data_IF_022246534636
#
_entry.id   IF_022246534636
#
_cell.length_a   1.000
_cell.length_b   1.000
_cell.length_c   1.000
_cell.angle_alpha   90.00
_cell.angle_beta   90.00
_cell.angle_gamma   90.00
#
_symmetry.space_group_name_H-M   'P 1'
#
loop_
_entity.id
_entity.type
_entity.pdbx_description
1 polymer ?
#
# COMPACT_ATOMS: atom_id res chain seq x y z
N UNK A 1 -37.11 -7.64 10.73
CA UNK A 1 -36.07 -8.13 11.96
C UNK A 1 -34.86 -7.64 12.30
N UNK A 2 -33.94 -7.63 11.51
CA UNK A 2 -32.80 -7.13 11.40
C UNK A 2 -32.28 -5.95 11.46
N UNK A 3 -33.48 -5.18 10.08
CA UNK A 3 -33.19 -3.78 10.52
C UNK A 3 -33.62 -3.16 11.28
N UNK A 4 -34.94 -3.49 12.14
CA UNK A 4 -35.17 -2.90 13.59
C UNK A 4 -34.51 -3.12 15.00
N UNK A 5 -33.23 -4.16 14.55
CA UNK A 5 -32.03 -4.26 15.38
C UNK A 5 -31.09 -3.32 15.02
N UNK A 6 -30.30 -3.30 14.14
CA UNK A 6 -29.78 -1.96 13.46
C UNK A 6 -30.13 -0.67 14.04
N UNK A 7 -31.77 -0.21 13.55
CA UNK A 7 -31.93 0.88 14.49
C UNK A 7 -32.11 1.23 15.96
N UNK A 8 -32.49 -0.13 16.65
CA UNK A 8 -32.25 -0.34 17.76
C UNK A 8 -30.38 0.21 18.53
N UNK A 9 -29.67 -0.23 17.56
CA UNK A 9 -28.16 -0.02 17.87
C UNK A 9 -28.19 1.64 17.59
N UNK A 10 -28.11 2.15 16.41
CA UNK A 10 -28.06 3.39 16.09
C UNK A 10 -29.28 4.38 17.09
N UNK A 11 -30.32 4.06 17.77
CA UNK A 11 -30.51 4.85 18.79
C UNK A 11 -30.20 4.45 20.06
N UNK A 12 -29.56 3.09 20.47
CA UNK A 12 -28.68 3.10 21.47
C UNK A 12 -27.48 4.12 21.86
N UNK A 13 -26.90 4.25 20.21
CA UNK A 13 -25.28 4.75 20.01
C UNK A 13 -26.09 6.44 20.70
N UNK A 14 -27.20 7.17 19.72
CA UNK A 14 -27.85 8.25 20.12
C UNK A 14 -28.17 8.92 21.32
N UNK A 15 -28.63 7.67 22.41
CA UNK A 15 -29.50 8.06 23.32
C UNK A 15 -28.51 7.93 24.55
N UNK A 16 -27.03 7.77 24.18
CA UNK A 16 -26.70 7.77 25.57
C UNK A 16 -24.59 8.65 25.54
N UNK A 17 -24.94 9.56 24.73
CA UNK A 17 -23.40 10.26 24.45
C UNK A 17 -24.22 11.42 25.65
N UNK A 18 -23.86 11.61 26.86
CA UNK A 18 -23.88 13.18 27.50
C UNK A 18 -22.57 13.40 27.11
N UNK A 19 -22.60 14.23 26.31
CA UNK A 19 -21.61 15.05 25.98
C UNK A 19 -21.66 16.02 26.73
N UNK A 20 -19.90 16.41 27.82
CA UNK A 20 -20.48 17.65 28.22
C UNK A 20 -20.50 18.87 27.74
N UNK A 21 -22.10 19.19 28.63
CA UNK A 21 -22.32 20.91 28.10
C UNK A 21 -21.81 21.87 26.70
N UNK A 22 -21.26 20.84 25.61
CA UNK A 22 -20.72 22.00 24.60
C UNK A 22 -21.25 21.65 23.34
N UNK A 23 -22.59 21.93 23.28
CA UNK A 23 -23.47 21.71 21.70
C UNK A 23 -24.76 20.52 21.99
N UNK A 24 -26.19 21.36 22.36
CA UNK A 24 -27.06 20.05 22.33
C UNK A 24 -27.28 20.00 20.50
N UNK A 25 -27.85 18.94 20.26
CA UNK A 25 -28.37 19.38 18.42
C UNK A 25 -28.64 17.81 18.22
N UNK A 26 -29.44 17.06 17.42
CA UNK A 26 -30.14 15.91 17.32
C UNK A 26 -28.80 15.36 16.26
N UNK A 27 -27.78 15.36 15.76
CA UNK A 27 -27.13 15.26 15.42
C UNK A 27 -25.29 14.80 15.94
N UNK A 28 -25.06 13.75 16.40
CA UNK A 28 -23.45 13.56 16.95
C UNK A 28 -22.81 13.41 15.91
N UNK A 29 -21.91 13.75 15.74
CA UNK A 29 -20.94 13.51 14.63
C UNK A 29 -19.58 13.63 15.72
N UNK A 30 -18.58 12.51 15.12
CA UNK A 30 -17.23 12.91 15.58
C UNK A 30 -16.31 14.66 15.33
N UNK A 31 -15.89 14.58 16.23
CA UNK A 31 -15.39 16.34 16.11
C UNK A 31 -13.90 16.29 15.17
N UNK A 32 -14.08 17.11 14.12
CA UNK A 32 -13.02 16.85 13.76
C UNK A 32 -11.21 17.25 14.36
N UNK A 33 -10.20 16.83 13.66
CA UNK A 33 -9.26 17.47 14.45
C UNK A 33 -9.27 18.85 14.36
N UNK A 34 -9.39 19.65 13.15
CA UNK A 34 -9.52 21.29 13.89
C UNK A 34 -10.64 21.45 14.86
N UNK A 35 -11.73 21.08 15.05
CA UNK A 35 -12.56 21.15 16.39
C UNK A 35 -11.61 20.71 17.74
N UNK A 36 -11.26 19.72 17.69
CA UNK A 36 -10.24 19.09 18.65
C UNK A 36 -9.35 20.33 19.12
N UNK A 37 -8.43 20.55 17.98
CA UNK A 37 -7.62 21.80 18.30
C UNK A 37 -7.95 22.94 18.93
N UNK A 38 -9.06 23.45 18.60
CA UNK A 38 -10.03 25.09 19.03
C UNK A 38 -9.96 24.81 19.61
N UNK A 39 -10.85 23.52 20.64
CA UNK A 39 -11.10 23.34 22.08
C UNK A 39 -9.93 23.67 22.42
N UNK A 40 -8.93 22.40 22.36
CA UNK A 40 -7.77 22.56 23.28
C UNK A 40 -7.62 24.09 23.03
N UNK A 41 -7.01 25.14 22.55
CA UNK A 41 -6.53 26.39 22.31
C UNK A 41 -7.47 27.59 23.32
N UNK A 42 -8.91 27.46 22.63
CA UNK A 42 -9.44 28.33 23.30
C UNK A 42 -9.62 27.76 25.14
N UNK A 43 -10.23 26.63 25.48
CA UNK A 43 -10.69 26.13 26.89
C UNK A 43 -9.71 25.86 27.76
N UNK A 44 -8.30 25.46 27.17
CA UNK A 44 -7.02 25.02 27.75
C UNK A 44 -7.28 23.71 28.24
N UNK A 45 -8.57 22.72 27.75
CA UNK A 45 -8.75 21.93 28.20
C UNK A 45 -8.65 20.74 26.70
N UNK A 46 -8.10 19.29 27.39
CA UNK A 46 -8.06 18.23 26.45
C UNK A 46 -9.59 17.42 26.48
N UNK A 47 -10.16 17.59 25.75
CA UNK A 47 -11.88 16.55 25.43
C UNK A 47 -11.28 15.12 25.30
N UNK A 48 -11.37 14.46 26.39
CA UNK A 48 -11.54 12.73 26.19
C UNK A 48 -12.99 12.11 25.75
N UNK A 49 -13.21 10.77 25.30
CA UNK A 49 -13.65 9.98 24.50
C UNK A 49 -13.75 8.63 24.97
N UNK A 50 -14.69 8.15 25.01
CA UNK A 50 -14.69 6.71 25.20
C UNK A 50 -15.41 5.95 23.48
N UNK A 51 -14.63 4.99 23.27
CA UNK A 51 -15.04 3.80 21.97
C UNK A 51 -16.11 3.05 22.30
N UNK A 52 -17.27 3.36 21.71
CA UNK A 52 -18.74 2.72 22.00
C UNK A 52 -19.11 1.72 20.73
N UNK A 53 -18.32 1.79 19.47
CA UNK A 53 -18.58 1.13 18.35
C UNK A 53 -17.43 0.93 17.49
N UNK A 54 -17.33 -0.15 16.79
CA UNK A 54 -16.36 0.09 15.70
C UNK A 54 -17.07 -0.37 14.31
N UNK A 55 -16.94 1.02 13.73
CA UNK A 55 -17.68 0.78 12.22
C UNK A 55 -16.66 0.10 11.46
N UNK A 56 -16.01 0.06 10.96
CA UNK A 56 -14.61 -0.57 9.95
C UNK A 56 -13.72 -0.52 10.90
N UNK A 57 -13.41 -2.04 10.83
CA UNK A 57 -12.61 -2.87 11.57
C UNK A 57 -11.19 -2.83 10.67
N UNK A 58 -10.05 -2.42 10.75
CA UNK A 58 -9.09 -2.35 9.88
C UNK A 58 -8.71 -3.60 9.21
N UNK A 59 -7.84 -4.10 8.32
CA UNK A 59 -7.21 -5.01 7.46
C UNK A 59 -6.40 -5.39 8.35
N UNK A 60 -5.33 -4.90 8.74
CA UNK A 60 -4.45 -5.17 9.57
C UNK A 60 -4.82 -6.05 10.66
N UNK A 61 -5.76 -6.85 11.34
CA UNK A 61 -6.26 -7.57 11.72
C UNK A 61 -6.24 -8.73 11.72
N UNK A 62 -6.21 -9.14 9.77
CA UNK A 62 -5.99 -10.30 9.33
C UNK A 62 -4.58 -11.12 9.23
N UNK A 63 -3.57 -10.03 9.67
CA UNK A 63 -2.05 -9.95 9.12
C UNK A 63 -0.94 -9.60 10.50
N UNK A 64 -1.68 -9.88 11.70
CA UNK A 64 -0.74 -10.22 12.98
C UNK A 64 0.22 -11.04 13.27
N UNK A 65 1.53 -10.56 13.13
CA UNK A 65 3.00 -11.10 13.27
C UNK A 65 3.38 -11.16 14.73
N UNK A 66 3.41 -12.47 15.10
CA UNK A 66 3.52 -12.56 16.54
C UNK A 66 4.39 -13.68 16.55
N UNK A 67 5.35 -13.51 18.40
CA UNK A 67 5.80 -15.06 18.47
C UNK A 67 4.78 -15.42 19.95
N UNK A 68 5.45 -16.68 19.87
CA UNK A 68 4.77 -17.79 21.08
C UNK A 68 5.14 -17.02 22.36
N UNK A 69 3.91 -16.32 23.28
CA UNK A 69 4.42 -16.00 24.72
C UNK A 69 4.37 -16.96 25.41
N UNK A 70 3.48 -17.70 25.97
CA UNK A 70 3.05 -19.00 26.74
C UNK A 70 2.17 -20.03 25.76
N UNK A 71 2.50 -20.57 26.28
CA UNK A 71 2.02 -22.20 25.86
C UNK A 71 1.94 -23.46 27.14
N UNK A 72 0.70 -23.99 26.94
CA UNK A 72 0.04 -24.51 27.79
C UNK A 72 -0.93 -25.71 27.18
N UNK A 73 -0.33 -26.98 27.39
CA UNK A 73 -0.92 -28.40 27.27
C UNK A 73 -1.24 -28.01 25.68
N UNK A 74 0.23 -27.63 24.57
CA UNK A 74 -0.12 -27.74 23.49
C UNK A 74 0.52 -28.98 22.58
N UNK A 75 1.30 -29.90 23.36
CA UNK A 75 1.00 -31.33 22.59
C UNK A 75 -0.13 -31.47 22.53
N UNK A 76 -1.19 -31.65 23.64
CA UNK A 76 -2.65 -32.17 23.23
C UNK A 76 -3.53 -31.78 22.35
N UNK A 77 -3.28 -30.57 21.96
CA UNK A 77 -4.03 -29.60 21.23
C UNK A 77 -5.31 -29.87 21.17
N UNK A 78 -6.10 -29.93 22.82
CA UNK A 78 -7.00 -30.46 23.10
C UNK A 78 -7.93 -28.73 23.58
N UNK A 79 -9.09 -29.11 23.60
CA UNK A 79 -9.57 -27.31 24.10
C UNK A 79 -9.14 -26.81 25.60
N UNK A 80 -8.40 -27.40 26.13
CA UNK A 80 -7.60 -27.11 27.19
C UNK A 80 -6.29 -26.74 27.17
N UNK A 81 -5.48 -26.67 25.76
CA UNK A 81 -4.76 -26.39 24.90
C UNK A 81 -4.88 -24.97 24.80
N UNK A 82 -4.17 -23.91 25.67
CA UNK A 82 -3.76 -22.69 26.20
C UNK A 82 -2.30 -21.86 25.18
N UNK A 83 -2.69 -20.85 24.26
CA UNK A 83 -1.50 -20.55 23.82
C UNK A 83 -1.63 -18.95 23.27
N UNK A 84 -1.15 -18.17 23.95
CA UNK A 84 -0.79 -16.74 24.16
C UNK A 84 0.67 -16.13 23.44
N UNK A 85 -0.14 -15.66 22.08
CA UNK A 85 1.08 -14.96 21.22
C UNK A 85 1.34 -13.47 21.93
N UNK A 86 2.26 -13.16 21.50
CA UNK A 86 2.99 -11.84 21.52
C UNK A 86 3.30 -11.01 20.29
N UNK A 87 2.42 -10.16 19.80
CA UNK A 87 2.89 -9.11 18.92
C UNK A 87 3.87 -8.67 18.79
N UNK A 88 4.87 -8.75 17.26
CA UNK A 88 5.73 -8.06 17.07
C UNK A 88 5.84 -6.48 17.53
N UNK A 89 4.59 -5.82 16.97
CA UNK A 89 4.21 -4.53 17.40
C UNK A 89 3.30 -4.84 18.61
N UNK A 90 4.08 -3.66 20.02
CA UNK A 90 3.18 -3.04 21.06
C UNK A 90 2.23 -2.81 20.87
N UNK A 91 1.22 -2.29 19.62
CA UNK A 91 0.44 -1.35 19.65
C UNK A 91 -0.66 -2.22 19.51
N UNK A 92 -0.50 -3.80 19.80
CA UNK A 92 -1.83 -4.89 19.66
C UNK A 92 -1.08 -5.83 20.76
N UNK A 93 -2.76 -6.00 21.59
CA UNK A 93 -2.56 -6.77 22.61
C UNK A 93 -1.96 -7.46 22.63
N UNK A 94 -1.98 -9.15 23.55
CA UNK A 94 -1.62 -10.24 23.70
C UNK A 94 -2.82 -10.65 23.11
N UNK A 95 -2.47 -12.16 22.04
CA UNK A 95 -3.65 -12.60 21.43
C UNK A 95 -3.75 -14.10 21.93
N UNK A 96 -5.06 -14.99 22.14
CA UNK A 96 -4.56 -15.78 22.26
C UNK A 96 -5.51 -17.52 21.79
N UNK A 97 -5.09 -18.23 21.56
CA UNK A 97 -5.04 -19.03 20.30
C UNK A 97 -6.94 -19.71 20.50
N UNK A 98 -7.76 -19.49 19.87
CA UNK A 98 -9.01 -20.17 20.00
C UNK A 98 -8.78 -21.75 19.41
N UNK A 99 -8.97 -23.05 19.87
CA UNK A 99 -8.86 -24.16 19.27
C UNK A 99 -10.71 -24.61 19.02
N UNK A 100 -10.95 -24.56 17.91
CA UNK A 100 -11.96 -25.00 17.66
C UNK A 100 -12.52 -26.36 17.99
N UNK A 101 -13.66 -26.38 18.51
CA UNK A 101 -14.10 -27.63 19.58
C UNK A 101 -14.53 -28.42 18.12
N UNK A 102 -15.01 -28.31 17.37
CA UNK A 102 -16.04 -29.22 16.11
C UNK A 102 -15.41 -28.96 14.73
N UNK A 103 -14.74 -28.83 14.90
CA UNK A 103 -13.89 -28.46 13.03
C UNK A 103 -12.71 -29.71 12.96
N UNK A 104 -12.75 -30.62 12.70
CA UNK A 104 -11.88 -31.86 12.57
C UNK A 104 -10.69 -31.42 11.77
N UNK A 105 -10.92 -30.50 10.50
CA UNK A 105 -10.43 -29.70 9.41
C UNK A 105 -9.51 -28.80 9.86
N UNK A 106 -10.00 -28.16 11.11
CA UNK A 106 -8.94 -26.79 11.32
C UNK A 106 -7.98 -27.74 12.73
N UNK A 107 -8.33 -28.58 13.56
CA UNK A 107 -7.75 -29.37 14.03
C UNK A 107 -6.60 -30.14 13.43
N UNK A 108 -6.46 -30.59 12.28
CA UNK A 108 -5.97 -31.04 11.64
C UNK A 108 -4.85 -30.19 10.80
N UNK A 109 -5.25 -29.13 10.98
CA UNK A 109 -4.43 -27.88 9.89
C UNK A 109 -3.71 -27.69 11.73
N UNK A 110 -4.15 -26.95 12.35
CA UNK A 110 -3.13 -26.56 13.57
C UNK A 110 -2.25 -27.48 14.07
N UNK A 111 -2.35 -29.12 14.19
CA UNK A 111 -1.41 -29.97 13.85
C UNK A 111 -0.14 -30.01 12.82
N UNK A 112 -0.49 -30.07 11.78
CA UNK A 112 0.19 -29.89 11.20
C UNK A 112 1.29 -28.32 11.02
N UNK A 113 0.91 -27.26 11.63
CA UNK A 113 1.35 -26.17 11.81
C UNK A 113 2.68 -26.48 13.01
N UNK A 114 3.12 -27.39 13.50
CA UNK A 114 3.89 -28.08 14.52
C UNK A 114 4.00 -27.24 15.65
N UNK A 115 3.19 -26.42 16.07
CA UNK A 115 3.44 -24.81 16.68
C UNK A 115 4.13 -25.26 17.98
N UNK A 116 4.68 -26.68 18.70
CA UNK A 116 5.20 -26.85 19.63
C UNK A 116 6.69 -26.46 19.46
N UNK A 117 6.88 -26.86 18.26
CA UNK A 117 8.59 -26.46 17.92
C UNK A 117 8.86 -25.13 16.93
N UNK A 118 7.56 -24.23 17.13
CA UNK A 118 7.63 -22.95 16.80
C UNK A 118 7.76 -21.84 17.55
N UNK A 119 8.81 -21.71 18.63
CA UNK A 119 8.97 -20.65 19.51
C UNK A 119 9.97 -19.40 19.41
N UNK A 120 10.68 -20.18 18.84
CA UNK A 120 11.72 -19.39 17.87
C UNK A 120 11.24 -18.82 16.21
N UNK A 121 10.12 -18.90 15.96
CA UNK A 121 9.87 -18.96 14.74
C UNK A 121 8.78 -17.22 15.26
N UNK A 122 8.38 -16.77 13.73
CA UNK A 122 7.77 -16.06 13.59
C UNK A 122 6.22 -16.79 13.37
N UNK A 123 5.11 -16.54 13.39
CA UNK A 123 3.88 -17.01 13.03
C UNK A 123 2.73 -15.90 12.80
N UNK A 124 2.31 -16.02 12.24
CA UNK A 124 0.99 -14.76 11.22
C UNK A 124 -0.45 -15.54 12.18
N UNK A 125 -1.11 -14.70 12.80
CA UNK A 125 -1.89 -14.81 13.46
C UNK A 125 -3.45 -13.98 12.98
N UNK A 126 -4.69 -14.07 12.74
CA UNK A 126 -5.88 -13.66 12.56
C UNK A 126 -6.65 -13.77 13.56
N UNK A 127 -7.14 -12.32 13.88
CA UNK A 127 -8.05 -11.67 15.23
C UNK A 127 -9.59 -12.31 14.56
N UNK A 128 -9.94 -13.36 15.66
CA UNK A 128 -11.14 -14.07 15.06
C UNK A 128 -12.10 -13.17 15.82
N UNK A 129 -12.05 -13.07 17.34
CA UNK A 129 -13.36 -12.61 18.13
C UNK A 129 -12.62 -11.82 19.31
N UNK A 130 -13.37 -10.77 19.55
CA UNK A 130 -13.06 -9.78 20.97
C UNK A 130 -14.36 -9.93 21.68
N UNK A 131 -14.54 -10.69 22.82
CA UNK A 131 -15.74 -11.40 23.16
C UNK A 131 -15.32 -10.37 24.90
N UNK A 132 -16.47 -10.11 25.41
CA UNK A 132 -16.70 -8.51 26.17
C UNK A 132 -15.61 -9.21 28.17
N UNK A 133 -16.01 -11.02 27.80
CA UNK A 133 -15.41 -11.32 28.70
C UNK A 133 -14.35 -11.35 28.92
N UNK A 134 -13.43 -11.64 27.82
CA UNK A 134 -11.87 -11.86 27.52
C UNK A 134 -11.17 -10.31 27.56
N UNK A 135 -10.04 -10.22 28.70
CA UNK A 135 -9.15 -8.94 28.24
C UNK A 135 -8.22 -9.69 27.06
N UNK A 136 -8.11 -10.71 26.53
CA UNK A 136 -7.17 -10.88 24.97
C UNK A 136 -8.16 -11.45 24.05
N UNK A 137 -8.07 -10.65 22.43
CA UNK A 137 -9.00 -11.24 21.12
C UNK A 137 -8.02 -12.69 21.34
N UNK A 138 -8.85 -13.20 20.54
CA UNK A 138 -9.16 -14.84 20.38
C UNK A 138 -8.83 -14.41 18.34
N UNK A 139 -7.53 -15.40 18.53
CA UNK A 139 -7.21 -15.40 17.25
C UNK A 139 -6.83 -17.18 16.75
N UNK A 140 -6.77 -17.15 15.16
CA UNK A 140 -6.61 -18.57 14.66
C UNK A 140 -5.08 -18.02 14.00
N UNK A 141 -4.43 -19.52 14.20
CA UNK A 141 -2.83 -19.32 13.24
C UNK A 141 -3.18 -19.65 11.41
N UNK A 142 -2.45 -18.92 11.14
CA UNK A 142 -2.56 -18.54 10.01
C UNK A 142 -1.30 -19.39 9.20
N UNK A 143 -0.32 -19.15 9.87
CA UNK A 143 0.75 -19.97 9.10
C UNK A 143 2.13 -19.72 10.32
N UNK A 144 3.04 -20.48 9.60
CA UNK A 144 4.59 -20.56 11.04
C UNK A 144 5.52 -19.73 9.45
N UNK A 145 5.88 -18.69 9.67
CA UNK A 145 6.81 -17.91 8.73
C UNK A 145 8.25 -18.41 8.74
N UNK A 146 8.90 -19.12 9.76
CA UNK A 146 9.90 -19.25 9.47
C UNK A 146 10.68 -18.58 11.33
N UNK A 147 12.00 -18.85 11.31
CA UNK A 147 12.92 -18.81 11.94
C UNK A 147 13.34 -17.47 12.73
N UNK A 148 13.12 -16.84 13.70
CA UNK A 148 13.63 -15.39 13.73
C UNK A 148 14.99 -14.60 13.61
N UNK A 149 15.83 -15.64 13.41
CA UNK A 149 17.24 -15.67 13.44
C UNK A 149 17.10 -15.29 11.94
N UNK A 150 16.48 -15.66 11.10
CA UNK A 150 16.75 -15.17 9.56
C UNK A 150 16.22 -13.90 8.94
N UNK A 151 17.05 -13.47 8.50
CA UNK A 151 16.86 -11.95 8.09
C UNK A 151 15.86 -11.76 6.93
N UNK A 152 15.37 -13.11 6.20
CA UNK A 152 14.88 -13.14 5.33
C UNK A 152 12.83 -12.96 5.70
N UNK A 153 13.08 -13.18 7.10
CA UNK A 153 11.81 -14.06 7.82
C UNK A 153 11.70 -12.68 8.42
N UNK A 154 12.62 -12.19 9.13
CA UNK A 154 12.83 -10.75 9.01
C UNK A 154 12.07 -9.56 8.88
N UNK A 155 12.08 -9.28 7.36
CA UNK A 155 11.86 -8.55 6.45
C UNK A 155 10.31 -9.32 5.93
N UNK A 156 10.49 -10.24 5.68
CA UNK A 156 9.05 -10.62 5.38
C UNK A 156 7.39 -10.23 6.94
N UNK A 157 8.11 -10.80 8.08
CA UNK A 157 7.47 -10.32 8.74
C UNK A 157 6.72 -8.47 9.07
N UNK A 158 7.79 -7.36 8.64
CA UNK A 158 7.78 -5.99 8.37
C UNK A 158 7.12 -5.83 7.38
N UNK A 159 6.78 -6.71 6.26
CA UNK A 159 6.11 -6.75 4.98
C UNK A 159 4.84 -7.08 5.28
N UNK A 160 4.75 -8.09 5.91
CA UNK A 160 2.77 -8.22 6.87
C UNK A 160 2.40 -7.51 7.15
N UNK A 161 3.02 -6.94 8.79
CA UNK A 161 2.72 -6.36 9.29
C UNK A 161 2.12 -4.81 8.63
N UNK A 162 2.86 -4.25 7.97
CA UNK A 162 2.63 -3.14 7.01
C UNK A 162 1.12 -3.48 5.85
N UNK A 163 0.48 -4.92 5.29
CA UNK A 163 0.04 -5.60 4.94
C UNK A 163 0.54 -5.47 3.48
N UNK A 164 2.11 -5.51 3.22
CA UNK A 164 2.40 -5.47 1.71
C UNK A 164 2.27 -6.44 0.93
N UNK A 165 2.52 -7.50 1.68
CA UNK A 165 2.53 -8.69 1.41
C UNK A 165 1.49 -9.45 0.64
N UNK A 166 -0.11 -8.83 1.39
CA UNK A 166 -1.68 -8.52 0.43
C UNK A 166 -0.93 -8.58 -1.03
N UNK A 167 -0.29 -7.49 -1.28
CA UNK A 167 -0.49 -6.38 -2.69
C UNK A 167 0.90 -7.22 -3.35
N UNK A 168 2.34 -7.11 -2.89
CA UNK A 168 3.34 -7.60 -3.56
C UNK A 168 4.07 -8.62 -3.63
N UNK A 169 4.11 -9.19 -2.32
CA UNK A 169 4.87 -10.35 -2.97
C UNK A 169 4.25 -11.81 -3.73
N UNK A 170 2.94 -11.47 -4.34
CA UNK A 170 2.71 -12.94 -4.79
C UNK A 170 2.81 -11.86 -6.31
N UNK A 171 3.62 -13.35 -7.13
CA UNK A 171 3.55 -12.77 -8.99
C UNK A 171 2.22 -12.52 -9.36
N UNK A 172 2.67 -11.62 -10.14
CA UNK A 172 1.46 -10.96 -11.02
C UNK A 172 0.56 -12.18 -11.40
N UNK A 173 -0.55 -11.44 -11.94
CA UNK A 173 -1.68 -12.67 -12.19
C UNK A 173 -1.46 -12.87 -13.97
N UNK A 174 -2.04 -13.88 -14.19
CA UNK A 174 -1.97 -14.26 -15.79
C UNK A 174 -2.96 -13.12 -16.70
N UNK A 175 -3.99 -12.77 -15.67
CA UNK A 175 -4.36 -11.68 -16.38
C UNK A 175 -4.10 -10.24 -16.42
N UNK A 176 -3.44 -10.20 -15.42
CA UNK A 176 -1.91 -8.97 -15.40
C UNK A 176 -1.26 -9.65 -16.43
N UNK A 177 -0.47 -9.87 -16.45
CA UNK A 177 0.56 -10.62 -17.84
C UNK A 177 0.06 -10.57 -19.16
N UNK A 178 -1.60 -10.79 -19.14
CA UNK A 178 -1.95 -10.47 -20.25
C UNK A 178 -2.33 -9.47 -21.35
N UNK A 179 -2.04 -8.39 -20.26
CA UNK A 179 -2.41 -7.18 -20.34
C UNK A 179 -0.66 -6.68 -21.30
N UNK A 180 0.19 -6.68 -20.73
CA UNK A 180 1.30 -6.79 -21.30
C UNK A 180 1.61 -7.13 -22.88
N UNK A 181 2.38 -5.94 -23.40
CA UNK A 181 2.39 -5.78 -25.00
C UNK A 181 3.25 -6.98 -25.31
N UNK A 182 3.44 -7.80 -26.41
CA UNK A 182 4.07 -9.14 -27.03
C UNK A 182 5.80 -8.46 -27.30
N UNK A 183 6.89 -9.27 -26.42
CA UNK A 183 8.03 -9.03 -26.80
C UNK A 183 8.71 -9.79 -28.34
N UNK A 184 9.73 -9.10 -29.29
CA UNK A 184 9.82 -7.87 -28.93
C UNK A 184 9.20 -7.02 -29.25
N UNK A 185 9.12 -6.10 -27.92
CA UNK A 185 8.19 -4.55 -28.60
C UNK A 185 8.91 -3.15 -29.21
N UNK A 186 7.98 -2.82 -30.43
CA UNK A 186 8.78 -1.54 -31.05
C UNK A 186 7.67 -0.48 -31.11
N UNK A 187 8.10 0.36 -31.42
CA UNK A 187 6.91 1.93 -31.32
C UNK A 187 6.18 1.65 -32.82
N UNK A 188 5.40 1.64 -32.73
CA UNK A 188 4.68 1.86 -34.40
C UNK A 188 4.31 3.27 -34.66
N UNK A 189 4.84 3.05 -36.41
CA UNK A 189 4.49 4.34 -36.86
C UNK A 189 2.92 5.09 -36.62
N UNK A 190 2.11 4.51 -35.99
CA UNK A 190 1.18 5.31 -35.87
C UNK A 190 1.56 5.82 -34.55
N UNK A 191 2.15 5.58 -33.75
CA UNK A 191 2.06 6.33 -32.47
C UNK A 191 3.31 7.04 -32.83
N UNK A 192 4.23 7.48 -33.24
CA UNK A 192 5.30 8.46 -33.95
C UNK A 192 4.58 8.92 -34.61
N UNK A 193 3.77 9.18 -35.09
CA UNK A 193 2.98 10.40 -36.24
C UNK A 193 1.97 11.50 -34.98
N UNK A 194 1.57 10.65 -34.00
CA UNK A 194 0.92 11.58 -32.84
C UNK A 194 1.55 12.25 -32.25
N UNK A 195 2.95 11.81 -32.07
CA UNK A 195 3.76 12.08 -31.10
C UNK A 195 5.19 13.68 -31.57
N UNK A 196 5.48 14.18 -30.77
CA UNK A 196 6.61 14.83 -31.07
C UNK A 196 8.09 14.36 -30.89
N UNK A 197 8.79 14.35 -32.00
CA UNK A 197 10.09 13.51 -32.00
C UNK A 197 10.97 14.42 -31.63
N UNK A 198 11.73 14.15 -30.23
CA UNK A 198 13.00 14.60 -29.72
C UNK A 198 13.92 13.72 -29.69
N UNK A 199 13.77 12.90 -30.34
CA UNK A 199 15.09 11.75 -30.62
C UNK A 199 16.60 12.71 -31.09
N UNK A 200 16.46 14.17 -31.55
CA UNK A 200 17.56 14.89 -31.93
C UNK A 200 18.13 15.52 -30.46
N UNK A 201 17.57 15.55 -29.47
CA UNK A 201 17.51 15.94 -28.61
C UNK A 201 19.20 15.42 -27.69
N UNK A 202 19.75 16.44 -26.75
CA UNK A 202 20.32 15.47 -25.93
C UNK A 202 19.57 15.53 -24.59
N UNK A 203 19.10 14.18 -24.55
CA UNK A 203 18.24 13.43 -23.08
C UNK A 203 19.23 12.89 -22.66
N UNK A 204 19.06 13.18 -21.13
CA UNK A 204 19.95 11.90 -20.45
C UNK A 204 19.15 12.36 -18.43
N UNK A 205 18.88 11.02 -18.44
CA UNK A 205 18.38 10.96 -17.05
C UNK A 205 19.92 11.17 -15.81
N UNK A 206 19.62 11.34 -14.49
CA UNK A 206 20.38 11.14 -13.18
C UNK A 206 19.90 10.45 -12.46
N UNK A 207 20.65 9.14 -12.46
CA UNK A 207 19.96 8.12 -11.21
C UNK A 207 20.93 7.30 -10.31
N UNK A 208 20.86 6.53 -9.57
CA UNK A 208 21.92 5.95 -8.62
C UNK A 208 22.38 4.91 -9.64
N UNK A 209 23.68 4.57 -9.39
CA UNK A 209 24.01 3.28 -10.30
C UNK A 209 23.45 2.03 -10.48
N UNK A 210 22.61 2.07 -9.23
CA UNK A 210 21.65 0.35 -8.97
C UNK A 210 20.84 0.62 -9.74
N UNK A 211 19.71 1.17 -10.56
CA UNK A 211 18.57 2.48 -10.41
C UNK A 211 18.74 1.54 -12.13
N UNK A 212 17.30 1.05 -12.05
CA UNK A 212 16.58 -0.13 -13.34
C UNK A 212 15.62 0.51 -14.45
N UNK A 213 14.76 1.25 -13.33
CA UNK A 213 13.89 1.71 -13.09
C UNK A 213 13.61 3.32 -14.03
N UNK A 214 13.84 4.08 -14.69
CA UNK A 214 14.42 5.51 -15.02
C UNK A 214 12.59 6.10 -15.43
N UNK A 215 12.30 6.51 -14.64
CA UNK A 215 11.24 7.06 -14.89
C UNK A 215 11.07 8.84 -15.24
N UNK A 216 12.46 9.10 -15.08
CA UNK A 216 12.70 11.14 -15.50
C UNK A 216 13.79 11.39 -16.29
N UNK A 217 13.91 11.94 -17.61
CA UNK A 217 14.90 12.54 -18.01
C UNK A 217 14.85 13.92 -18.27
N UNK A 218 15.79 14.20 -18.75
CA UNK A 218 16.27 15.91 -18.94
C UNK A 218 16.94 16.26 -20.16
N UNK A 219 16.88 17.16 -20.33
CA UNK A 219 17.50 18.09 -21.55
C UNK A 219 17.42 19.51 -20.85
N UNK A 220 18.83 20.09 -21.64
CA UNK A 220 18.90 21.64 -21.20
C UNK A 220 19.40 22.04 -22.96
N UNK A 221 19.11 23.45 -23.33
CA UNK A 221 19.82 23.86 -24.64
C UNK A 221 19.59 25.24 -24.37
N UNK A 222 20.28 25.92 -24.71
CA UNK A 222 20.73 27.24 -24.96
C UNK A 222 20.08 28.17 -25.97
N UNK A 223 18.94 28.87 -25.74
CA UNK A 223 18.16 29.16 -27.03
C UNK A 223 19.16 30.65 -27.47
N UNK A 224 19.07 31.38 -26.26
CA UNK A 224 20.76 32.50 -26.33
C UNK A 224 21.33 32.70 -25.29
N UNK A 225 21.48 34.00 -25.09
CA UNK A 225 22.67 34.60 -23.98
C UNK A 225 21.74 34.22 -22.81
N UNK A 226 20.38 34.79 -22.61
CA UNK A 226 19.90 34.61 -21.83
C UNK A 226 19.00 33.89 -21.35
N UNK A 227 18.24 32.52 -22.40
CA UNK A 227 17.01 31.89 -22.55
C UNK A 227 17.58 30.39 -22.69
N UNK A 228 17.44 29.34 -21.56
CA UNK A 228 17.44 27.97 -21.58
C UNK A 228 16.38 27.61 -22.11
N UNK A 229 16.56 26.66 -22.74
CA UNK A 229 14.89 25.26 -22.83
C UNK A 229 15.23 24.56 -22.14
N UNK A 230 14.41 24.14 -21.19
CA UNK A 230 15.18 23.20 -20.19
C UNK A 230 14.05 22.06 -20.59
N UNK A 231 13.94 20.83 -20.58
CA UNK A 231 12.57 19.69 -20.83
C UNK A 231 13.04 18.42 -19.52
N UNK A 232 12.26 18.24 -19.21
CA UNK A 232 11.87 17.02 -18.27
C UNK A 232 10.71 16.59 -18.91
N UNK A 233 11.03 14.93 -19.46
CA UNK A 233 10.11 13.69 -20.28
C UNK A 233 10.22 12.60 -19.02
N UNK A 234 9.05 12.19 -18.90
CA UNK A 234 8.49 11.25 -17.87
C UNK A 234 8.29 10.15 -18.81
N UNK A 235 8.65 8.79 -18.01
CA UNK A 235 8.39 7.59 -18.79
C UNK A 235 6.51 7.50 -19.27
N UNK A 236 6.22 7.32 -20.46
CA UNK A 236 4.66 7.51 -20.72
C UNK A 236 4.41 5.89 -20.70
N UNK A 237 4.35 5.62 -19.13
CA UNK A 237 3.49 4.21 -18.70
C UNK A 237 1.85 4.47 -18.99
N UNK A 238 1.48 5.67 -19.21
CA UNK A 238 -0.07 5.78 -19.34
C UNK A 238 -0.29 5.20 -20.96
N UNK A 239 0.97 4.82 -21.74
CA UNK A 239 0.54 4.22 -22.36
C UNK A 239 0.09 3.04 -22.55
N UNK A 240 0.95 1.97 -21.57
CA UNK A 240 1.20 0.34 -21.68
C UNK A 240 -0.34 0.16 -20.75
N UNK A 241 -0.33 1.04 -19.71
CA UNK A 241 -1.03 0.72 -18.61
C UNK A 241 -2.96 1.54 -18.75
N UNK A 242 -3.88 0.69 -19.18
CA UNK A 242 -4.76 1.67 -19.72
C UNK A 242 -6.04 1.51 -18.64
N UNK A 243 -6.93 2.34 -18.33
CA UNK A 243 -7.82 2.24 -17.33
C UNK A 243 -8.65 1.22 -16.90
N UNK A 244 -9.17 0.60 -16.43
CA UNK A 244 -9.89 -0.37 -15.70
C UNK A 244 -9.33 -1.44 -16.56
N UNK A 245 -7.86 -1.90 -17.16
CA UNK A 245 -7.39 -3.39 -17.11
C UNK A 245 -6.90 -3.89 -15.65
N UNK A 246 -7.08 -5.27 -15.71
CA UNK A 246 -6.68 -5.84 -14.65
C UNK A 246 -4.87 -5.44 -14.08
N UNK A 247 -4.35 -5.12 -15.02
CA UNK A 247 -2.85 -4.30 -14.63
C UNK A 247 -3.29 -3.03 -13.97
N UNK A 248 -3.92 -2.16 -14.58
CA UNK A 248 -4.30 -0.61 -13.67
C UNK A 248 -4.97 -1.26 -12.26
N UNK A 249 -5.75 -1.81 -12.09
CA UNK A 249 -5.93 -2.29 -11.08
C UNK A 249 -5.47 -3.30 -9.75
N UNK A 250 -4.56 -3.68 -10.73
CA UNK A 250 -3.00 -4.32 -9.69
C UNK A 250 -2.20 -2.98 -9.23
N UNK A 251 -1.95 -2.27 -10.29
CA UNK A 251 -1.28 -1.15 -9.82
C UNK A 251 -1.47 -0.51 -8.74
N UNK A 252 -3.45 0.08 -9.07
CA UNK A 252 -3.53 0.58 -7.92
C UNK A 252 -3.89 -0.13 -6.69
N UNK A 253 -3.77 -1.11 -6.37
CA UNK A 253 -3.54 -2.31 -5.40
C UNK A 253 -2.92 -2.35 -4.91
N UNK A 254 -1.56 -1.81 -5.79
CA UNK A 254 -0.14 -2.16 -4.78
C UNK A 254 0.13 -0.63 -5.00
N UNK A 255 -0.25 0.30 -5.53
CA UNK A 255 0.17 1.39 -5.19
C UNK A 255 1.28 1.98 -5.64
N UNK A 256 2.41 1.81 -5.23
CA UNK A 256 3.61 2.21 -4.61
C UNK A 256 4.34 1.03 -5.26
N UNK A 257 5.93 1.21 -5.54
CA UNK A 257 6.69 0.25 -5.65
C UNK A 257 7.47 0.25 -4.24
N UNK A 258 7.96 -0.97 -3.26
CA UNK A 258 8.39 -0.90 -1.76
C UNK A 258 10.08 -1.26 -2.58
N UNK A 259 10.76 -0.13 -1.72
CA UNK A 259 12.07 -0.03 -1.56
C UNK A 259 12.64 -0.67 -0.95
N UNK A 260 13.70 -1.85 -0.70
CA UNK A 260 13.89 -2.56 0.54
C UNK A 260 15.57 -2.32 0.30
N UNK A 261 16.49 -2.39 1.41
CA UNK A 261 18.10 -2.37 0.96
C UNK A 261 17.91 -3.74 0.51
N UNK A 262 17.57 -4.89 0.44
CA UNK A 262 17.88 -6.35 -0.51
C UNK A 262 17.31 -6.00 -1.60
N UNK A 263 16.49 -5.30 -2.11
CA UNK A 263 15.45 -5.03 -3.89
C UNK A 263 14.30 -4.53 -3.08
N UNK A 264 13.68 -4.41 -4.76
CA UNK A 264 12.55 -3.64 -4.62
C UNK A 264 11.45 -4.72 -5.23
N UNK A 265 10.31 -4.34 -4.43
CA UNK A 265 8.94 -5.17 -4.33
C UNK A 265 8.05 -4.36 -6.03
N UNK A 266 8.42 -4.30 -7.38
CA UNK A 266 7.43 -3.53 -8.02
C UNK A 266 5.97 -3.69 -7.94
N UNK A 267 5.63 -2.60 -8.75
CA UNK A 267 4.14 -1.92 -8.24
C UNK A 267 3.26 -2.49 -9.95
N UNK A 268 4.83 -2.25 -11.00
CA UNK A 268 4.24 -3.03 -12.60
C UNK A 268 5.43 -4.45 -12.57
N UNK A 269 5.09 -4.94 -13.40
CA UNK A 269 5.88 -6.04 -13.88
C UNK A 269 7.08 -5.66 -14.41
N UNK A 270 8.15 -5.85 -14.21
CA UNK A 270 9.31 -6.10 -14.89
C UNK A 270 9.55 -5.78 -16.15
N UNK A 271 9.27 -6.35 -16.95
CA UNK A 271 9.26 -5.46 -18.56
C UNK A 271 8.45 -4.70 -18.81
N UNK A 272 7.99 -3.79 -18.16
CA UNK A 272 7.16 -2.63 -18.01
C UNK A 272 8.28 -1.67 -17.20
N UNK A 273 8.43 -1.81 -15.97
CA UNK A 273 9.78 -1.37 -15.39
C UNK A 273 10.76 -0.97 -15.47
N UNK A 274 11.37 -1.95 -16.22
CA UNK A 274 12.96 -2.00 -16.56
C UNK A 274 13.00 -2.38 -17.83
N UNK A 275 12.23 -2.36 -18.87
CA UNK A 275 12.39 -2.39 -19.86
C UNK A 275 12.02 -1.15 -20.90
N UNK A 276 10.46 -1.54 -21.02
CA UNK A 276 9.60 -1.00 -21.84
C UNK A 276 9.34 0.72 -21.54
N UNK A 277 8.75 1.39 -20.29
CA UNK A 277 9.10 1.99 -19.73
C UNK A 277 10.35 2.57 -19.27
N UNK A 278 11.40 2.51 -18.70
CA UNK A 278 12.27 2.59 -18.77
C UNK A 278 13.33 3.65 -19.75
N UNK A 279 13.32 4.84 -19.55
CA UNK A 279 14.24 5.83 -20.54
C UNK A 279 15.42 5.01 -20.78
N UNK A 280 15.89 4.11 -20.92
CA UNK A 280 16.95 3.18 -21.22
C UNK A 280 17.76 3.93 -22.45
N UNK A 281 19.24 4.18 -22.33
CA UNK A 281 19.97 5.10 -23.22
C UNK A 281 19.85 4.23 -23.98
N UNK A 282 20.57 5.05 -25.81
CA UNK A 282 20.37 4.71 -26.90
C UNK A 282 19.06 4.10 -27.21
N UNK A 283 17.80 3.56 -26.91
CA UNK A 283 16.69 3.22 -26.88
C UNK A 283 15.50 4.53 -27.44
N UNK A 284 14.80 4.11 -28.73
CA UNK A 284 13.24 4.75 -28.61
C UNK A 284 12.55 4.62 -27.11
N UNK A 285 12.00 5.40 -27.36
CA UNK A 285 11.24 5.77 -25.66
C UNK A 285 10.16 6.39 -25.85
N UNK A 286 9.05 5.98 -24.98
CA UNK A 286 7.78 7.00 -24.84
C UNK A 286 7.49 7.74 -23.79
N UNK A 287 7.70 8.89 -24.36
CA UNK A 287 7.98 10.28 -22.98
C UNK A 287 6.41 11.31 -23.10
N UNK A 288 5.86 11.46 -21.75
CA UNK A 288 5.22 12.61 -21.22
C UNK A 288 6.52 13.79 -21.32
N UNK A 289 6.62 14.87 -22.42
CA UNK A 289 7.57 16.06 -21.67
C UNK A 289 6.85 17.40 -21.72
N UNK A 290 7.72 18.04 -20.39
CA UNK A 290 6.99 19.42 -19.95
C UNK A 290 8.12 19.85 -20.44
N UNK A 291 8.44 21.15 -20.88
CA UNK A 291 9.55 21.78 -21.76
C UNK A 291 9.27 23.40 -21.07
N UNK A 292 10.12 24.24 -20.89
CA UNK A 292 9.89 25.36 -20.76
C UNK A 292 10.96 25.85 -21.31
N UNK A 293 11.01 27.27 -21.74
CA UNK A 293 12.02 28.20 -22.13
C UNK A 293 12.08 29.04 -20.47
N UNK A 294 13.55 29.29 -20.28
CA UNK A 294 13.88 30.18 -18.83
C UNK A 294 14.51 31.02 -18.87
N UNK A 295 14.21 32.24 -18.11
CA UNK A 295 15.65 33.41 -18.23
C UNK A 295 16.24 32.71 -17.18
N UNK A 296 17.88 33.05 -17.99
CA UNK A 296 19.20 32.84 -16.69
C UNK A 296 19.04 33.60 -15.92
N UNK A 297 18.64 34.59 -16.73
CA UNK A 297 18.61 36.28 -15.24
C UNK A 297 17.91 36.09 -14.13
N UNK A 298 16.32 35.74 -14.36
CA UNK A 298 15.69 35.78 -13.08
C UNK A 298 14.93 34.54 -12.84
N UNK A 299 15.17 33.36 -13.77
CA UNK A 299 14.69 31.82 -13.24
C UNK A 299 13.34 32.02 -13.46
N UNK A 300 12.70 33.27 -14.10
CA UNK A 300 11.48 32.91 -14.71
C UNK A 300 11.32 32.21 -16.01
N UNK A 301 9.89 31.56 -15.89
CA UNK A 301 9.33 30.88 -16.56
C UNK A 301 8.60 31.64 -18.03
N UNK A 302 9.65 31.74 -19.60
CA UNK A 302 9.05 33.11 -20.07
C UNK A 302 8.02 32.03 -21.22
N UNK A 303 8.06 30.79 -21.59
CA UNK A 303 7.00 29.97 -22.30
C UNK A 303 7.17 28.24 -21.95
N UNK A 304 5.67 28.28 -21.77
CA UNK A 304 5.77 26.37 -21.49
C UNK A 304 5.06 25.58 -22.31
N UNK A 305 5.12 24.33 -22.80
CA UNK A 305 5.00 23.47 -23.79
C UNK A 305 4.89 22.15 -22.47
N UNK A 306 3.52 21.91 -22.20
CA UNK A 306 3.15 20.57 -21.65
C UNK A 306 2.59 19.29 -22.96
N UNK A 307 2.99 18.19 -23.21
CA UNK A 307 2.28 17.56 -24.12
C UNK A 307 2.19 15.87 -23.82
N UNK A 308 0.92 15.57 -23.42
CA UNK A 308 0.61 13.78 -24.08
C UNK A 308 -0.20 13.84 -25.26
N UNK A 309 -0.95 15.41 -25.67
CA UNK A 309 -1.48 15.63 -26.91
C UNK A 309 -1.47 15.16 -28.15
N UNK A 310 -2.13 14.41 -29.17
CA UNK A 310 -1.80 14.87 -30.54
C UNK A 310 -1.79 16.20 -31.48
N UNK A 311 -0.90 15.91 -32.43
CA UNK A 311 -0.56 17.49 -32.75
C UNK A 311 -1.81 17.85 -33.13
N UNK A 312 -2.45 18.93 -32.61
CA UNK A 312 -3.46 19.81 -33.44
C UNK A 312 -3.88 20.02 -34.80
N UNK A 313 -4.18 18.96 -35.44
CA UNK A 313 -4.61 19.28 -36.68
C UNK A 313 -5.39 19.74 -36.58
N UNK A 314 -5.44 21.76 -36.78
CA UNK A 314 -5.82 22.94 -37.44
C UNK A 314 -6.44 22.16 -39.32
N UNK A 315 -7.14 22.48 -39.54
CA UNK A 315 -7.81 22.68 -40.82
C UNK A 315 -7.26 23.90 -42.04
#
# INVERSE_FOLDING_TARGET
PLARWLESLTELVEKKLVVGDGGGGDQARAWTLDEINNQIREHKRRPAGKVVGIVNPTDQRKHIVCRIHKAEKLEDLSPATSVTFRPVEDRFPFLRLQVPTDSKKEMKRLKKLELTKARDKFILVMVTKWPLYSEAPFCGVVEVLGEMTSKENQISAVLLQQGIEQTHLGEFSKEVISCLPSTPWEIGDKEISLRRDLRSWRIFSIDPETARDLDDALSIEMVDEKTARVGVHIADVTHFVRPATSLDKEASKRATSVYMVDGVLPMLPRLLCEELCSLNPGTDRLAFSIVWEISLETCDVLSEWIRQTPKPSFP
#
